data_IF_536127377062
#
_entry.id   IF_536127377062
#
_cell.length_a   1.000
_cell.length_b   1.000
_cell.length_c   1.000
_cell.angle_alpha   90.00
_cell.angle_beta   90.00
_cell.angle_gamma   90.00
#
_symmetry.space_group_name_H-M   'P 1'
#
loop_
_entity.id
_entity.type
_entity.pdbx_description
1 polymer ?
#
# COMPACT_ATOMS: atom_id res chain seq x y z
N UNK A 1 -25.02 -14.76 -30.29
CA UNK A 1 -23.75 -14.28 -29.43
C UNK A 1 -24.07 -13.60 -28.66
N UNK A 2 -25.02 -12.51 -28.91
CA UNK A 2 -25.66 -11.48 -27.78
C UNK A 2 -25.76 -12.70 -26.54
N UNK A 3 -27.15 -12.99 -26.55
CA UNK A 3 -27.59 -14.32 -25.65
C UNK A 3 -26.95 -14.65 -24.32
N UNK A 4 -25.45 -15.24 -25.44
CA UNK A 4 -24.16 -15.75 -24.31
C UNK A 4 -23.15 -14.99 -23.02
N UNK A 5 -23.28 -13.03 -23.96
CA UNK A 5 -22.62 -12.46 -23.19
C UNK A 5 -23.94 -11.59 -22.54
N UNK A 6 -25.17 -11.73 -22.39
CA UNK A 6 -26.23 -11.45 -21.48
C UNK A 6 -26.08 -12.65 -20.00
N UNK A 7 -26.21 -13.45 -20.37
CA UNK A 7 -25.81 -14.72 -19.69
C UNK A 7 -24.58 -14.42 -18.71
N UNK A 8 -23.46 -14.21 -19.25
CA UNK A 8 -21.81 -14.01 -18.64
C UNK A 8 -22.39 -12.84 -17.72
N UNK A 9 -22.94 -12.17 -18.23
CA UNK A 9 -23.09 -10.50 -17.19
C UNK A 9 -23.76 -10.83 -16.41
N UNK A 10 -24.75 -11.46 -16.53
CA UNK A 10 -25.81 -11.44 -15.25
C UNK A 10 -25.44 -12.77 -14.69
N UNK A 11 -24.96 -13.67 -14.65
CA UNK A 11 -24.10 -14.84 -14.13
C UNK A 11 -22.88 -13.97 -13.16
N UNK A 12 -22.01 -13.27 -13.80
CA UNK A 12 -20.65 -12.20 -12.60
C UNK A 12 -21.74 -10.94 -11.83
N UNK A 13 -22.50 -10.89 -11.86
CA UNK A 13 -23.52 -9.62 -11.37
C UNK A 13 -23.87 -10.67 -10.22
N UNK A 14 -24.80 -11.93 -10.15
CA UNK A 14 -25.54 -12.71 -9.23
C UNK A 14 -23.98 -12.92 -8.37
N UNK A 15 -22.90 -13.26 -8.75
CA UNK A 15 -21.78 -14.04 -8.15
C UNK A 15 -20.75 -12.56 -7.62
N UNK A 16 -21.32 -11.57 -7.19
CA UNK A 16 -20.59 -10.05 -7.38
C UNK A 16 -19.50 -9.88 -7.55
N UNK A 17 -19.67 -10.62 -8.70
CA UNK A 17 -18.28 -10.07 -9.81
C UNK A 17 -18.95 -8.91 -10.84
N UNK A 18 -18.55 -7.42 -10.48
CA UNK A 18 -18.92 -6.48 -10.54
C UNK A 18 -18.04 -6.11 -11.48
N UNK A 19 -18.62 -5.94 -12.96
CA UNK A 19 -17.87 -4.68 -14.59
C UNK A 19 -19.16 -4.11 -15.02
N UNK A 20 -17.52 -3.45 -16.22
CA UNK A 20 -18.95 -3.16 -17.06
C UNK A 20 -18.95 -4.01 -18.05
N UNK A 21 -18.85 -5.02 -18.13
CA UNK A 21 -18.87 -6.24 -19.27
C UNK A 21 -19.71 -6.45 -19.60
N UNK A 22 -21.37 -5.70 -19.00
CA UNK A 22 -22.49 -5.80 -19.72
C UNK A 22 -22.68 -4.73 -20.87
N UNK A 23 -21.68 -3.83 -21.17
CA UNK A 23 -21.98 -2.80 -22.19
C UNK A 23 -21.54 -3.41 -23.42
N UNK A 24 -22.09 -2.76 -24.02
CA UNK A 24 -21.63 -2.65 -25.79
C UNK A 24 -19.98 -2.25 -25.65
N UNK A 25 -18.88 -2.22 -26.19
CA UNK A 25 -17.44 -2.15 -26.25
C UNK A 25 -17.62 -0.47 -26.66
N UNK A 26 -18.65 -0.24 -27.42
CA UNK A 26 -18.97 1.34 -27.70
C UNK A 26 -19.41 1.90 -26.75
N UNK A 27 -20.53 1.27 -26.04
CA UNK A 27 -20.88 2.12 -24.79
C UNK A 27 -20.05 2.22 -23.35
N UNK A 28 -18.91 1.25 -23.66
CA UNK A 28 -18.21 1.45 -22.49
C UNK A 28 -17.56 2.76 -22.31
N UNK A 29 -16.90 3.09 -23.22
CA UNK A 29 -16.67 4.58 -23.34
C UNK A 29 -17.18 6.10 -22.88
N UNK A 30 -18.40 5.82 -23.55
CA UNK A 30 -19.75 6.95 -23.30
C UNK A 30 -19.98 6.50 -21.34
N UNK A 31 -20.06 5.23 -21.15
CA UNK A 31 -20.34 4.88 -19.54
C UNK A 31 -18.90 5.47 -18.81
N UNK A 32 -18.03 5.57 -19.30
CA UNK A 32 -16.91 5.65 -18.38
C UNK A 32 -16.93 7.32 -18.39
N UNK A 33 -17.05 7.74 -19.26
CA UNK A 33 -17.16 9.32 -19.60
C UNK A 33 -18.16 9.72 -18.70
N UNK A 34 -19.22 9.34 -18.76
CA UNK A 34 -20.45 9.97 -18.14
C UNK A 34 -20.23 10.21 -16.11
N UNK A 35 -19.80 8.76 -16.16
CA UNK A 35 -19.02 8.75 -14.39
C UNK A 35 -18.16 9.66 -14.09
N UNK A 36 -16.95 9.63 -14.80
CA UNK A 36 -16.21 11.03 -14.47
C UNK A 36 -16.43 12.09 -14.51
N UNK A 37 -16.85 12.44 -15.71
CA UNK A 37 -17.57 13.85 -15.79
C UNK A 37 -19.02 14.25 -14.68
N UNK A 38 -19.57 13.65 -14.23
CA UNK A 38 -20.46 13.70 -13.27
C UNK A 38 -20.52 13.97 -12.04
N UNK A 39 -19.13 13.03 -11.50
CA UNK A 39 -18.52 13.00 -10.29
C UNK A 39 -16.84 13.70 -10.56
N UNK A 40 -17.05 14.28 -11.61
CA UNK A 40 -15.62 15.06 -11.30
C UNK A 40 -14.41 14.34 -10.75
N UNK A 41 -13.49 13.42 -10.98
CA UNK A 41 -12.91 12.19 -11.19
C UNK A 41 -11.97 12.80 -11.56
N UNK A 42 -10.64 12.99 -10.22
CA UNK A 42 -9.09 13.74 -10.88
C UNK A 42 -8.47 12.40 -10.77
N UNK A 43 -7.03 12.32 -12.21
CA UNK A 43 -6.60 10.89 -11.47
C UNK A 43 -5.22 11.03 -11.42
N UNK A 44 -4.32 10.94 -10.82
CA UNK A 44 -2.61 11.09 -10.65
C UNK A 44 -2.05 10.66 -11.49
N UNK A 45 -0.51 11.12 -11.33
CA UNK A 45 0.52 10.31 -12.46
C UNK A 45 0.12 9.10 -12.54
N UNK A 46 0.56 7.62 -11.71
CA UNK A 46 0.24 6.49 -11.41
C UNK A 46 -1.18 6.72 -11.91
N UNK A 47 -2.10 6.94 -12.23
CA UNK A 47 -3.24 6.42 -12.39
C UNK A 47 -3.46 6.38 -14.25
N UNK A 48 -2.38 6.92 -14.69
CA UNK A 48 -2.46 6.99 -15.92
C UNK A 48 -1.59 5.63 -16.79
N UNK A 49 -1.69 4.75 -16.09
CA UNK A 49 -1.19 3.65 -16.18
C UNK A 49 -1.79 2.13 -16.71
N UNK A 50 -2.96 2.22 -15.70
CA UNK A 50 -4.14 1.51 -16.09
C UNK A 50 -5.21 1.78 -17.05
N UNK A 51 -6.32 1.18 -17.43
CA UNK A 51 -6.96 2.15 -18.19
C UNK A 51 -8.43 2.16 -17.68
N UNK A 52 -9.20 3.16 -18.06
CA UNK A 52 -10.10 3.78 -17.61
C UNK A 52 -11.16 2.92 -16.87
N UNK A 53 -11.27 2.54 -17.47
CA UNK A 53 -12.46 1.20 -17.48
C UNK A 53 -12.15 0.48 -16.17
N UNK A 54 -10.55 0.04 -15.76
CA UNK A 54 -10.54 -0.32 -14.54
C UNK A 54 -10.56 0.42 -13.53
N UNK A 55 -10.67 1.19 -13.45
CA UNK A 55 -11.00 2.55 -12.28
C UNK A 55 -12.24 2.92 -12.12
N UNK A 56 -13.14 2.98 -13.16
CA UNK A 56 -14.64 2.89 -12.89
C UNK A 56 -15.40 1.55 -12.77
N UNK A 57 -14.69 0.84 -13.06
CA UNK A 57 -15.19 -1.00 -12.63
C UNK A 57 -14.60 -0.88 -10.89
N UNK A 58 -13.52 -0.64 -10.29
CA UNK A 58 -13.31 -0.52 -9.14
C UNK A 58 -13.94 0.46 -8.41
N UNK A 59 -14.72 0.85 -8.64
CA UNK A 59 -16.07 1.78 -8.17
C UNK A 59 -16.99 1.54 -7.99
N UNK A 60 -17.37 0.28 -8.87
CA UNK A 60 -19.01 -0.51 -8.80
C UNK A 60 -18.71 -0.91 -7.43
N UNK A 61 -19.55 -0.88 -6.27
CA UNK A 61 -19.80 -0.92 -4.68
C UNK A 61 -21.02 -2.21 -4.87
N UNK A 62 -21.83 -2.36 -6.33
CA UNK A 62 -23.49 -2.81 -6.51
C UNK A 62 -23.97 -2.88 -8.04
N UNK A 63 -24.18 -4.22 -7.89
CA UNK A 63 -24.54 -4.12 -9.71
C UNK A 63 -26.28 -5.11 -9.45
N UNK A 64 -27.38 -4.56 -10.04
CA UNK A 64 -28.54 -5.02 -9.58
C UNK A 64 -28.86 -5.15 -11.34
N UNK A 65 -29.77 -6.54 -11.93
CA UNK A 65 -30.39 -6.60 -13.00
C UNK A 65 -31.96 -6.88 -12.30
N UNK A 66 -32.75 -6.16 -13.41
CA UNK A 66 -34.16 -6.06 -13.27
C UNK A 66 -34.82 -6.20 -14.14
N UNK A 67 -35.91 -7.19 -14.23
CA UNK A 67 -36.52 -7.32 -15.47
C UNK A 67 -38.15 -6.34 -15.74
N UNK A 68 -38.17 -5.58 -16.31
CA UNK A 68 -39.34 -4.72 -16.36
C UNK A 68 -40.15 -5.08 -17.58
N UNK A 69 -41.35 -5.76 -16.98
CA UNK A 69 -42.44 -6.08 -18.03
C UNK A 69 -42.98 -5.26 -18.78
N UNK A 70 -43.14 -5.66 -20.06
CA UNK A 70 -43.67 -4.53 -20.82
C UNK A 70 -44.66 -3.68 -20.38
N UNK A 71 -45.58 -4.31 -19.91
CA UNK A 71 -47.14 -3.76 -19.14
C UNK A 71 -46.99 -2.48 -18.25
N UNK A 72 -45.98 -2.63 -17.74
CA UNK A 72 -45.58 -0.83 -16.95
C UNK A 72 -44.88 0.29 -18.39
N UNK A 73 -44.75 -0.06 -18.69
CA UNK A 73 -43.94 1.17 -19.67
C UNK A 73 -44.63 1.46 -21.26
N UNK A 74 -44.77 2.61 -22.16
CA UNK A 74 -45.24 2.81 -23.39
C UNK A 74 -44.32 1.89 -24.63
N UNK A 75 -44.29 0.89 -25.48
CA UNK A 75 -43.83 1.01 -26.20
C UNK A 75 -43.89 0.94 -27.51
N UNK A 76 -43.30 0.69 -28.44
CA UNK A 76 -44.10 0.41 -29.86
C UNK A 76 -44.14 -0.87 -30.65
N UNK A 77 -43.17 -1.82 -30.17
CA UNK A 77 -42.96 -3.01 -30.78
C UNK A 77 -44.23 -3.88 -29.79
N UNK A 78 -44.96 -4.38 -30.33
CA UNK A 78 -46.00 -5.12 -29.70
C UNK A 78 -45.57 -6.57 -29.31
N UNK A 79 -44.11 -7.56 -29.83
CA UNK A 79 -43.94 -8.44 -29.11
C UNK A 79 -42.38 -8.43 -28.61
N UNK A 80 -42.11 -7.06 -27.71
CA UNK A 80 -41.65 -6.83 -26.80
C UNK A 80 -42.14 -7.18 -25.71
N UNK A 81 -41.76 -8.24 -25.03
CA UNK A 81 -42.32 -8.60 -23.41
C UNK A 81 -41.83 -7.85 -22.37
N UNK A 82 -40.83 -7.07 -22.57
CA UNK A 82 -40.03 -6.53 -21.56
C UNK A 82 -38.74 -6.09 -21.45
N UNK A 83 -37.80 -5.56 -20.97
CA UNK A 83 -36.84 -4.58 -20.76
C UNK A 83 -36.10 -5.15 -19.63
N UNK A 84 -34.96 -5.76 -19.78
CA UNK A 84 -33.45 -5.81 -18.67
C UNK A 84 -32.92 -4.51 -18.53
N UNK A 85 -33.33 -4.23 -17.29
CA UNK A 85 -32.47 -2.99 -16.71
C UNK A 85 -31.05 -3.18 -15.68
N UNK A 86 -29.76 -2.99 -16.34
CA UNK A 86 -28.98 -2.95 -15.42
C UNK A 86 -28.69 -1.67 -14.50
N UNK A 87 -28.62 -2.01 -12.96
CA UNK A 87 -28.31 -0.50 -12.33
C UNK A 87 -26.92 -0.50 -11.84
N UNK A 88 -25.91 -0.11 -11.72
CA UNK A 88 -24.61 0.13 -11.09
C UNK A 88 -24.53 1.05 -10.53
N UNK A 89 -24.14 0.91 -8.84
CA UNK A 89 -24.16 1.73 -8.44
C UNK A 89 -22.59 2.18 -8.26
N UNK A 90 -21.88 3.42 -7.93
CA UNK A 90 -20.44 3.57 -8.07
C UNK A 90 -20.38 4.28 -6.43
N UNK A 91 -19.18 3.66 -5.80
CA UNK A 91 -18.70 4.55 -5.23
C UNK A 91 -17.65 6.20 -5.67
N UNK A 92 -17.76 7.12 -4.86
CA UNK A 92 -16.93 8.22 -5.78
C UNK A 92 -15.95 8.45 -4.25
N UNK A 93 -14.48 8.35 -4.79
CA UNK A 93 -13.97 9.11 -3.17
C UNK A 93 -14.40 10.63 -2.76
N UNK A 94 -15.07 11.04 -1.90
CA UNK A 94 -15.01 12.47 -1.81
C UNK A 94 -13.75 13.21 -1.57
N UNK A 95 -13.73 14.47 -2.94
CA UNK A 95 -12.37 15.25 -2.81
C UNK A 95 -12.21 15.76 -1.59
N UNK A 96 -13.01 15.42 -0.22
CA UNK A 96 -13.05 15.97 0.78
C UNK A 96 -11.95 14.90 1.46
N UNK A 97 -11.00 15.22 1.36
CA UNK A 97 -9.76 14.61 2.06
C UNK A 97 -10.18 13.31 3.11
N UNK A 98 -10.05 12.55 2.61
CA UNK A 98 -10.14 11.32 3.95
C UNK A 98 -10.01 11.92 5.44
N UNK A 99 -11.06 11.61 6.43
CA UNK A 99 -10.61 12.45 7.59
C UNK A 99 -9.76 11.34 8.42
N UNK A 100 -9.20 10.29 7.19
CA UNK A 100 -7.78 9.70 8.50
C UNK A 100 -6.51 9.81 7.28
N UNK A 101 -5.32 10.06 7.96
CA UNK A 101 -4.21 10.20 7.73
C UNK A 101 -3.95 8.49 7.35
N UNK A 102 -3.65 7.94 6.32
CA UNK A 102 -3.31 6.58 5.46
C UNK A 102 -1.70 6.42 5.73
N UNK A 103 -1.44 5.49 6.27
CA UNK A 103 -0.03 5.27 6.27
C UNK A 103 0.23 4.04 5.89
N UNK A 104 1.42 3.51 4.93
CA UNK A 104 1.70 2.32 4.75
C UNK A 104 2.48 1.74 5.56
N UNK A 105 2.38 0.68 6.23
CA UNK A 105 3.38 -0.16 7.55
C UNK A 105 4.22 -1.18 6.66
N UNK A 106 5.66 -1.09 6.96
CA UNK A 106 6.63 -2.24 7.00
C UNK A 106 7.11 -2.74 7.95
N UNK A 107 7.20 -3.72 7.91
CA UNK A 107 7.59 -4.44 9.35
C UNK A 107 8.90 -4.95 8.49
N UNK A 108 9.79 -4.45 9.11
CA UNK A 108 11.25 -5.20 9.03
C UNK A 108 12.00 -6.12 9.76
N UNK A 109 12.11 -7.17 9.45
CA UNK A 109 12.67 -8.55 10.06
C UNK A 109 14.01 -8.38 10.95
N UNK A 110 14.21 -9.05 12.27
CA UNK A 110 14.89 -8.17 13.36
C UNK A 110 15.54 -9.83 13.74
N UNK A 111 16.29 -9.80 14.30
CA UNK A 111 17.16 -11.07 15.07
C UNK A 111 16.70 -11.18 16.60
N UNK A 112 16.04 -12.28 16.83
CA UNK A 112 15.60 -12.73 18.66
C UNK A 112 16.24 -14.18 18.70
N UNK A 113 17.11 -14.63 19.98
CA UNK A 113 16.87 -15.76 20.17
C UNK A 113 17.89 -16.11 19.13
N UNK A 114 18.62 -15.77 18.40
CA UNK A 114 19.40 -16.31 16.94
C UNK A 114 19.03 -16.95 15.74
N UNK A 115 17.16 -16.17 15.55
CA UNK A 115 16.87 -16.29 14.29
C UNK A 115 16.13 -15.15 14.16
N UNK A 116 16.10 -15.12 12.74
CA UNK A 116 14.86 -13.72 12.04
C UNK A 116 13.70 -13.98 12.62
N UNK A 117 13.34 -12.94 13.17
CA UNK A 117 11.36 -13.34 13.39
C UNK A 117 11.04 -11.61 13.01
N UNK A 118 9.50 -11.72 12.35
CA UNK A 118 9.38 -10.33 12.11
C UNK A 118 7.48 -10.19 13.29
N UNK A 119 7.36 -8.78 13.37
CA UNK A 119 5.74 -8.69 14.09
C UNK A 119 5.07 -9.83 13.26
N UNK A 120 4.06 -10.14 13.88
CA UNK A 120 2.81 -11.02 13.42
C UNK A 120 1.48 -10.36 13.12
N UNK A 121 0.55 -10.12 12.05
CA UNK A 121 -1.09 -10.10 11.84
C UNK A 121 -0.56 -8.23 11.63
N UNK A 122 0.46 -7.59 11.60
CA UNK A 122 0.51 -6.57 11.05
C UNK A 122 -0.29 -5.76 10.18
N UNK A 123 -1.26 -4.78 10.16
CA UNK A 123 -1.91 -4.64 8.98
C UNK A 123 -0.71 -3.92 8.11
N UNK A 124 -1.20 -4.14 6.61
CA UNK A 124 -0.41 -3.51 5.23
C UNK A 124 -0.41 -1.83 5.37
N UNK A 125 -1.70 -1.20 5.49
CA UNK A 125 -2.10 -0.27 5.73
C UNK A 125 -2.60 0.56 7.16
N UNK A 126 -2.57 1.68 7.32
CA UNK A 126 -3.19 1.92 8.78
C UNK A 126 -3.51 3.52 8.67
N UNK A 127 -4.95 3.55 8.76
CA UNK A 127 -5.51 4.65 8.73
C UNK A 127 -5.79 5.07 10.12
N UNK A 128 -5.45 6.58 10.80
CA UNK A 128 -5.70 7.31 11.57
C UNK A 128 -6.75 8.44 11.62
N UNK A 129 -7.65 9.05 12.41
CA UNK A 129 -8.30 10.16 12.17
C UNK A 129 -7.80 10.63 14.11
N UNK A 130 -6.83 11.87 14.66
CA UNK A 130 -6.50 11.99 15.72
C UNK A 130 -7.76 12.91 16.35
N UNK A 131 -8.64 13.52 16.03
CA UNK A 131 -9.65 14.24 15.95
C UNK A 131 -10.57 13.80 16.06
N UNK A 132 -10.83 12.44 16.41
CA UNK A 132 -11.91 11.41 16.75
C UNK A 132 -11.79 10.17 17.76
N UNK A 133 -10.16 9.58 17.50
CA UNK A 133 -9.56 8.80 18.10
C UNK A 133 -9.77 7.60 16.98
N UNK A 134 -10.23 7.12 15.93
CA UNK A 134 -10.72 6.59 14.93
C UNK A 134 -9.65 5.64 14.25
N UNK A 135 -9.45 4.77 14.39
CA UNK A 135 -8.35 4.35 13.19
C UNK A 135 -8.99 3.22 12.08
N UNK A 136 -8.65 2.66 11.01
CA UNK A 136 -9.26 2.02 9.92
C UNK A 136 -7.31 0.78 9.72
N UNK A 137 -7.84 -0.06 9.52
CA UNK A 137 -6.62 -0.97 9.32
C UNK A 137 -6.94 -2.17 7.80
N UNK A 138 -6.08 -2.06 6.88
CA UNK A 138 -6.60 -3.06 5.74
C UNK A 138 -5.08 -3.79 5.38
N UNK A 139 -5.61 -5.17 5.99
CA UNK A 139 -4.65 -6.18 5.92
C UNK A 139 -4.40 -6.89 4.44
N UNK A 140 -3.31 -7.90 3.89
CA UNK A 140 -3.31 -8.14 2.85
C UNK A 140 -4.54 -8.59 1.68
N UNK A 141 -5.23 -8.99 2.65
CA UNK A 141 -6.47 -10.21 1.87
C UNK A 141 -7.69 -8.47 1.55
N UNK A 142 -7.55 -7.94 2.22
CA UNK A 142 -8.47 -6.83 2.13
C UNK A 142 -7.80 -6.16 0.71
N UNK A 143 -6.44 -5.87 0.37
CA UNK A 143 -6.06 -5.35 -0.53
C UNK A 143 -6.16 -5.73 -2.06
N UNK A 144 -6.85 -6.52 -2.47
CA UNK A 144 -7.39 -7.44 -3.38
C UNK A 144 -7.72 -6.60 -4.10
N UNK A 145 -8.97 -5.74 -3.42
CA UNK A 145 -9.89 -4.98 -4.14
C UNK A 145 -9.71 -3.34 -4.02
N UNK A 146 -8.33 -3.23 -3.17
CA UNK A 146 -7.94 -2.01 -2.73
C UNK A 146 -6.32 -1.26 -3.73
N UNK A 147 -6.63 -0.48 -4.23
CA UNK A 147 -5.44 0.52 -5.34
C UNK A 147 -4.90 1.41 -4.38
N UNK A 148 -4.26 1.88 -3.15
CA UNK A 148 -4.04 3.11 -2.70
C UNK A 148 -3.07 3.92 -3.20
N UNK A 149 -2.30 2.93 -4.08
CA UNK A 149 -1.61 3.93 -4.83
C UNK A 149 -2.06 4.59 -5.99
N UNK A 150 -3.53 4.75 -5.86
CA UNK A 150 -4.28 5.18 -7.13
C UNK A 150 -5.67 6.03 -6.62
N UNK A 151 -6.51 5.00 -5.53
CA UNK A 151 -7.39 5.75 -4.61
C UNK A 151 -7.54 5.61 -3.26
N UNK A 152 -7.44 6.89 -2.42
CA UNK A 152 -7.27 6.54 -1.47
C UNK A 152 -8.57 5.57 -0.43
N UNK A 153 -9.88 5.39 -1.12
CA UNK A 153 -11.11 4.52 -0.29
C UNK A 153 -10.75 3.52 -0.96
N UNK A 154 -11.23 2.62 -0.77
CA UNK A 154 -11.71 1.12 -0.97
C UNK A 154 -13.07 0.61 -1.31
N UNK A 155 -13.79 -0.08 -2.56
CA UNK A 155 -15.12 -0.65 -2.71
C UNK A 155 -15.69 -1.34 -1.05
N UNK A 156 -14.49 -2.16 -0.79
CA UNK A 156 -14.51 -2.71 0.73
C UNK A 156 -13.29 -2.07 1.83
N UNK A 157 -14.01 -1.09 2.51
CA UNK A 157 -13.54 -0.31 3.40
C UNK A 157 -13.24 -1.23 4.72
N UNK A 158 -12.37 -1.70 5.19
CA UNK A 158 -12.60 -2.09 6.47
C UNK A 158 -13.36 -1.74 8.00
N UNK A 159 -14.06 -1.85 8.93
CA UNK A 159 -14.88 -1.45 9.75
C UNK A 159 -14.03 -0.34 10.53
N UNK A 160 -14.52 0.74 10.73
CA UNK A 160 -13.94 1.78 11.37
C UNK A 160 -13.75 1.32 12.79
N UNK A 161 -12.90 1.44 13.81
CA UNK A 161 -13.05 0.87 15.15
C UNK A 161 -12.03 1.95 16.39
N UNK A 162 -12.55 2.55 17.64
CA UNK A 162 -11.40 2.96 17.90
C UNK A 162 -10.09 1.85 18.39
N UNK A 163 -9.50 2.54 18.93
CA UNK A 163 -8.30 2.03 18.82
C UNK A 163 -8.28 1.22 20.48
N UNK A 164 -8.21 -0.36 20.32
CA UNK A 164 -8.36 -1.36 21.57
C UNK A 164 -6.86 -1.15 22.17
N UNK A 165 -6.63 -0.65 23.41
CA UNK A 165 -5.35 -0.38 24.06
C UNK A 165 -4.22 -1.54 23.97
N UNK A 166 -4.90 -2.67 23.68
CA UNK A 166 -4.34 -3.90 23.83
C UNK A 166 -3.83 -4.62 22.75
N UNK A 167 -3.91 -3.82 21.49
CA UNK A 167 -3.25 -4.12 20.54
C UNK A 167 -2.09 -4.16 19.89
N UNK A 168 -0.72 -4.32 19.74
CA UNK A 168 0.46 -4.43 19.49
C UNK A 168 0.56 -2.84 19.11
N UNK A 169 -0.02 -2.65 17.94
CA UNK A 169 0.77 -0.72 16.82
C UNK A 169 -0.25 0.11 18.32
N UNK A 170 -1.30 -0.19 18.98
CA UNK A 170 -1.40 0.85 19.83
C UNK A 170 -0.46 1.35 21.01
N UNK A 171 0.27 -0.33 21.48
CA UNK A 171 1.02 -0.71 22.70
C UNK A 171 2.93 0.19 21.99
N UNK A 172 3.00 0.16 20.79
CA UNK A 172 3.73 0.52 20.00
C UNK A 172 3.49 2.32 19.72
N UNK A 173 2.28 2.60 19.44
CA UNK A 173 2.07 4.05 19.33
C UNK A 173 2.20 4.96 20.61
N UNK A 174 1.21 4.15 21.83
CA UNK A 174 1.18 4.90 22.71
C UNK A 174 2.30 4.60 23.42
N UNK A 175 3.86 4.49 23.16
CA UNK A 175 4.57 3.93 24.49
C UNK A 175 4.69 2.82 25.35
N UNK A 176 3.44 1.88 26.03
CA UNK A 176 3.44 1.19 26.22
C UNK A 176 3.83 -0.21 26.29
N UNK A 177 4.48 -0.88 26.94
CA UNK A 177 4.67 -2.69 26.94
C UNK A 177 3.55 -3.17 26.33
N UNK A 178 4.71 -3.84 25.51
CA UNK A 178 4.24 -4.30 24.38
C UNK A 178 3.53 -5.92 24.48
N UNK A 179 2.61 -6.41 25.66
CA UNK A 179 2.15 -7.55 25.72
C UNK A 179 1.26 -7.99 24.09
N UNK A 180 0.86 -7.30 23.86
CA UNK A 180 -0.07 -7.88 22.22
C UNK A 180 1.21 -8.15 21.22
N UNK A 181 2.14 -7.55 21.03
CA UNK A 181 2.82 -7.71 20.04
C UNK A 181 3.31 -9.47 19.99
N UNK A 182 2.58 -10.35 18.91
CA UNK A 182 3.30 -11.22 18.44
C UNK A 182 4.63 -11.39 17.55
N UNK A 183 5.25 -12.37 17.23
CA UNK A 183 6.47 -12.57 16.68
C UNK A 183 6.13 -13.83 15.75
N UNK A 184 6.40 -13.92 13.81
CA UNK A 184 6.37 -15.44 13.61
C UNK A 184 7.89 -15.68 13.18
N UNK A 185 8.44 -16.84 12.65
CA UNK A 185 8.99 -17.10 12.12
C UNK A 185 9.35 -16.07 10.49
N UNK A 186 10.32 -15.99 10.13
CA UNK A 186 10.77 -15.97 8.79
C UNK A 186 11.87 -16.81 7.81
N UNK A 187 11.67 -17.52 6.94
CA UNK A 187 12.53 -17.80 6.06
C UNK A 187 13.85 -17.17 6.49
N UNK A 188 14.94 -18.03 7.02
CA UNK A 188 16.56 -17.39 6.82
C UNK A 188 16.60 -16.78 5.29
N UNK A 189 16.83 -15.16 4.92
CA UNK A 189 17.21 -14.70 3.54
C UNK A 189 18.58 -14.27 4.12
N UNK A 190 20.04 -14.09 3.43
CA UNK A 190 20.76 -13.39 3.82
C UNK A 190 20.88 -11.67 3.87
N UNK A 191 19.64 -11.53 3.72
CA UNK A 191 19.44 -9.63 3.71
C UNK A 191 17.86 -9.86 3.56
N UNK A 192 17.41 -8.87 4.41
CA UNK A 192 16.05 -8.08 3.82
C UNK A 192 16.16 -6.73 3.43
N UNK A 193 15.66 -6.30 2.18
CA UNK A 193 16.48 -4.98 1.60
C UNK A 193 14.57 -4.71 0.82
N UNK A 194 13.92 -3.37 1.18
CA UNK A 194 13.30 -3.08 1.12
C UNK A 194 13.11 -1.29 1.01
N UNK A 195 12.71 -1.07 0.03
CA UNK A 195 12.13 0.70 -0.21
C UNK A 195 11.26 1.12 0.42
N UNK A 196 11.19 1.71 1.39
CA UNK A 196 10.21 2.56 1.98
C UNK A 196 9.48 3.92 1.15
N UNK A 197 10.54 5.00 1.02
CA UNK A 197 9.91 6.19 -0.18
C UNK A 197 10.76 7.07 -0.30
N UNK A 198 10.71 7.87 -1.49
CA UNK A 198 11.75 8.59 -1.51
C UNK A 198 13.57 7.90 -1.72
N UNK A 199 14.51 8.31 -1.15
CA UNK A 199 15.69 7.71 -0.37
C UNK A 199 15.81 6.42 0.27
N UNK A 200 15.04 6.40 0.85
CA UNK A 200 14.93 5.55 1.90
C UNK A 200 15.10 4.27 1.97
N UNK A 201 15.29 3.19 2.41
CA UNK A 201 15.37 2.13 2.44
C UNK A 201 15.58 1.53 3.83
N UNK A 202 14.88 0.28 4.03
CA UNK A 202 14.91 -0.69 5.03
C UNK A 202 15.61 -1.66 4.81
N UNK A 203 16.58 -1.89 5.53
CA UNK A 203 17.58 -3.24 5.28
C UNK A 203 17.59 -4.05 6.59
N UNK A 204 17.76 -5.57 6.94
CA UNK A 204 17.80 -6.29 8.03
C UNK A 204 18.43 -6.91 7.41
N UNK A 205 19.77 -7.85 8.20
CA UNK A 205 21.10 -8.66 7.94
C UNK A 205 21.80 -9.05 9.14
N UNK A 206 22.58 -10.28 8.94
CA UNK A 206 23.48 -10.75 10.26
C UNK A 206 24.54 -10.87 9.83
N UNK A 207 25.86 -10.42 10.14
CA UNK A 207 26.25 -9.54 10.70
C UNK A 207 25.97 -8.35 10.13
N UNK A 208 26.80 -6.92 10.87
CA UNK A 208 26.98 -5.98 10.58
C UNK A 208 27.94 -5.45 9.39
N UNK A 209 27.39 -4.85 8.35
CA UNK A 209 28.36 -4.84 7.12
C UNK A 209 29.23 -3.55 6.73
N UNK A 210 29.99 -3.50 6.08
CA UNK A 210 30.84 -2.05 5.44
C UNK A 210 30.24 -2.64 3.99
N UNK A 211 29.37 -1.21 3.92
CA UNK A 211 29.59 -0.65 2.34
C UNK A 211 29.82 0.16 1.86
N UNK A 212 29.70 0.53 0.94
CA UNK A 212 30.26 2.04 -0.47
C UNK A 212 29.59 2.63 -0.64
N UNK A 213 29.91 3.95 -0.44
CA UNK A 213 28.96 4.94 -1.16
C UNK A 213 29.83 5.05 -2.52
N UNK A 214 28.80 4.95 -3.61
CA UNK A 214 29.36 5.45 -4.51
C UNK A 214 28.62 6.54 -5.80
N UNK A 215 28.92 7.68 -6.36
CA UNK A 215 28.19 7.95 -7.12
C UNK A 215 27.34 7.10 -8.39
N UNK A 216 26.22 7.66 -8.38
CA UNK A 216 25.30 7.03 -9.78
C UNK A 216 25.94 7.86 -10.61
N UNK A 217 27.06 6.77 -11.39
CA UNK A 217 27.38 7.01 -12.96
C UNK A 217 26.37 7.22 -13.70
N UNK A 218 25.56 8.44 -14.12
CA UNK A 218 25.11 8.76 -15.42
C UNK A 218 26.36 8.27 -16.42
N UNK A 219 25.82 7.49 -17.11
CA UNK A 219 27.06 6.63 -18.34
C UNK A 219 28.13 7.80 -18.50
N UNK A 220 29.12 8.21 -17.97
CA UNK A 220 30.13 8.70 -18.41
C UNK A 220 30.81 8.81 -20.11
N UNK A 221 30.57 9.42 -20.79
CA UNK A 221 31.19 9.40 -22.36
C UNK A 221 32.87 8.54 -22.02
N UNK A 222 33.05 7.79 -22.62
CA UNK A 222 34.06 6.21 -22.54
C UNK A 222 35.25 6.90 -22.57
N UNK A 223 35.35 8.60 -22.72
CA UNK A 223 36.62 8.81 -22.20
C UNK A 223 37.51 9.64 -21.40
N UNK A 224 36.91 9.72 -20.32
CA UNK A 224 37.38 10.00 -18.92
C UNK A 224 37.37 9.52 -17.60
N UNK A 225 38.61 9.29 -17.37
CA UNK A 225 38.56 8.16 -16.34
C UNK A 225 38.31 9.54 -14.91
N UNK A 226 37.06 9.49 -14.28
CA UNK A 226 36.79 9.98 -13.26
C UNK A 226 37.33 9.16 -11.47
N UNK A 227 38.35 10.33 -11.09
CA UNK A 227 38.51 9.50 -9.49
C UNK A 227 37.35 9.99 -8.87
N UNK A 228 36.57 9.06 -8.21
CA UNK A 228 35.17 8.66 -7.11
C UNK A 228 36.15 8.43 -5.81
N UNK A 229 35.31 9.61 -5.09
CA UNK A 229 35.94 9.54 -3.51
C UNK A 229 34.50 8.49 -3.10
N UNK A 230 35.11 7.03 -2.66
CA UNK A 230 33.98 6.43 -2.02
C UNK A 230 34.01 6.53 -0.78
N UNK A 231 33.24 6.53 0.17
CA UNK A 231 33.16 6.77 1.63
C UNK A 231 32.35 5.68 1.91
N UNK A 232 33.13 5.03 3.20
CA UNK A 232 32.68 3.70 3.97
C UNK A 232 31.58 4.40 4.60
N UNK A 233 30.37 3.14 4.66
CA UNK A 233 29.02 3.49 5.47
C UNK A 233 28.88 1.77 5.93
N UNK A 234 28.59 1.96 7.44
CA UNK A 234 28.48 0.44 8.51
C UNK A 234 27.15 0.33 8.29
N UNK A 235 26.32 -0.44 7.88
CA UNK A 235 25.18 -1.21 8.31
C UNK A 235 24.74 -1.75 9.54
N UNK A 236 23.95 -1.69 10.30
CA UNK A 236 23.64 -2.52 11.61
C UNK A 236 22.83 -3.49 11.23
N UNK A 237 22.09 -4.52 11.85
CA UNK A 237 21.76 -5.68 11.72
C UNK A 237 20.34 -5.12 10.95
N UNK A 238 19.71 -4.26 12.20
CA UNK A 238 18.75 -3.74 11.56
C UNK A 238 18.67 -2.04 11.67
N UNK A 239 18.18 -1.37 10.13
CA UNK A 239 18.58 -0.03 9.68
C UNK A 239 16.98 0.30 9.09
N UNK A 240 17.04 1.92 9.31
CA UNK A 240 16.73 2.53 8.20
C UNK A 240 17.35 3.69 7.55
N UNK A 241 17.63 3.47 6.57
CA UNK A 241 18.93 4.24 5.72
C UNK A 241 18.40 4.95 4.47
N UNK A 242 18.86 6.33 4.65
CA UNK A 242 18.43 7.43 3.43
C UNK A 242 19.96 7.31 2.82
N UNK A 243 19.55 7.03 1.37
CA UNK A 243 20.54 7.05 -0.25
C UNK A 243 20.86 8.66 -0.68
N UNK A 244 22.04 8.85 -0.04
CA UNK A 244 22.41 10.78 -0.38
C UNK A 244 21.77 10.58 -2.25
N UNK A 245 21.08 12.28 -2.86
CA UNK A 245 20.91 11.87 -3.88
C UNK A 245 21.86 11.91 -4.61
N UNK A 246 22.14 11.13 -6.00
CA UNK A 246 22.47 10.64 -7.12
C UNK A 246 23.82 10.05 -6.51
N UNK A 247 23.28 8.62 -5.81
CA UNK A 247 24.22 7.77 -5.09
C UNK A 247 23.59 6.56 -5.34
N UNK A 248 24.59 5.84 -5.02
CA UNK A 248 24.11 3.99 -4.68
C UNK A 248 25.14 3.86 -3.83
N UNK A 249 24.65 3.10 -2.68
CA UNK A 249 24.97 2.51 -1.53
C UNK A 249 25.24 0.68 -2.21
N UNK A 250 26.76 0.30 -2.03
CA UNK A 250 27.28 -0.71 -2.58
C UNK A 250 27.35 -1.77 -1.44
N UNK A 251 26.28 -2.68 -1.19
CA UNK A 251 26.99 -3.74 -0.34
C UNK A 251 27.17 -5.06 -0.89
N UNK A 252 27.51 -5.65 -0.18
CA UNK A 252 27.71 -7.28 -0.48
C UNK A 252 26.53 -8.00 -0.83
N UNK A 253 25.96 -8.67 -1.60
CA UNK A 253 24.85 -8.68 -1.91
C UNK A 253 23.56 -8.42 -2.13
N UNK A 254 23.78 -6.89 -2.41
CA UNK A 254 22.57 -6.17 -2.44
C UNK A 254 23.04 -4.22 -2.75
N UNK A 255 22.55 -3.61 -3.70
CA UNK A 255 22.36 -2.48 -3.63
C UNK A 255 21.12 -1.78 -3.45
N UNK A 256 21.72 -0.47 -3.08
CA UNK A 256 20.62 1.07 -2.94
C UNK A 256 20.82 1.91 -3.62
N UNK A 257 19.78 2.18 -4.72
CA UNK A 257 19.86 3.18 -5.18
C UNK A 257 18.95 4.72 -4.77
N UNK A 258 19.46 5.57 -4.83
CA UNK A 258 19.19 6.98 -4.48
C UNK A 258 17.90 6.69 -5.73
N UNK A 259 16.46 6.82 -4.98
CA UNK A 259 15.35 7.34 -5.97
C UNK A 259 15.10 8.91 -6.00
N UNK A 260 14.96 9.69 -7.11
CA UNK A 260 14.44 11.07 -6.93
C UNK A 260 12.71 10.92 -6.14
N UNK A 261 12.90 11.80 -4.95
CA UNK A 261 11.36 11.76 -4.84
C UNK A 261 10.74 12.94 -5.19
N UNK A 262 9.39 12.56 -5.86
CA UNK A 262 8.90 13.45 -7.01
C UNK A 262 7.93 14.08 -5.90
N UNK A 263 8.18 13.57 -4.73
CA UNK A 263 6.61 14.38 -3.55
C UNK A 263 8.23 15.24 -2.71
N UNK A 264 7.84 16.54 -2.09
CA UNK A 264 8.70 16.93 -0.83
C UNK A 264 7.99 16.71 0.26
N UNK A 265 8.67 15.45 0.62
CA UNK A 265 8.22 14.90 1.85
C UNK A 265 9.82 14.45 2.28
N UNK A 266 10.55 15.25 2.76
CA UNK A 266 11.52 15.22 3.90
C UNK A 266 10.66 14.17 4.67
N UNK A 267 11.78 12.70 4.50
CA UNK A 267 11.72 11.40 5.12
C UNK A 267 11.88 11.39 6.50
N UNK A 268 10.28 11.95 6.88
CA UNK A 268 10.58 11.16 8.62
C UNK A 268 10.57 10.06 9.08
N UNK A 269 11.75 9.87 9.82
CA UNK A 269 11.00 8.52 10.44
C UNK A 269 11.16 8.76 12.12
N UNK A 270 9.76 8.34 12.09
CA UNK A 270 9.19 8.61 13.62
C UNK A 270 9.28 7.06 14.40
N UNK A 271 10.22 7.50 15.31
CA UNK A 271 10.51 6.23 16.18
C UNK A 271 9.93 6.40 17.93
N UNK A 272 8.99 5.59 18.24
CA UNK A 272 8.81 6.34 19.59
C UNK A 272 8.94 7.93 20.48
N UNK A 273 8.40 8.84 19.56
CA UNK A 273 8.23 10.38 20.28
C UNK A 273 9.43 10.93 19.35
N UNK A 274 10.67 10.12 18.79
CA UNK A 274 11.53 10.73 18.32
C UNK A 274 11.70 11.12 16.65
N UNK A 275 11.51 12.46 16.00
CA UNK A 275 11.55 12.32 14.69
C UNK A 275 12.88 12.83 14.33
N UNK A 276 13.41 11.75 13.39
CA UNK A 276 14.64 11.76 12.59
C UNK A 276 13.94 12.68 11.00
N UNK A 277 14.65 14.00 11.17
CA UNK A 277 14.92 14.22 10.16
C UNK A 277 15.90 13.79 9.09
N UNK A 278 15.68 13.71 7.60
CA UNK A 278 16.41 13.39 6.70
C UNK A 278 17.76 13.86 6.59
N UNK A 279 18.11 14.78 7.24
CA UNK A 279 19.14 15.50 6.91
C UNK A 279 20.35 15.08 7.99
N UNK A 280 19.90 14.48 9.04
CA UNK A 280 20.54 13.89 10.23
C UNK A 280 21.00 12.94 10.71
N UNK A 281 20.48 11.42 9.82
CA UNK A 281 21.29 10.30 9.58
C UNK A 281 20.88 9.68 8.14
N UNK A 282 22.19 9.35 7.95
CA UNK A 282 22.57 8.39 6.67
C UNK A 282 21.80 7.43 6.98
N UNK A 283 22.42 6.57 7.98
CA UNK A 283 21.83 5.65 8.60
C UNK A 283 21.51 5.40 9.86
N UNK A 284 20.04 4.86 10.30
CA UNK A 284 19.50 4.85 11.75
C UNK A 284 19.53 3.11 12.33
N UNK A 285 19.76 3.16 13.13
CA UNK A 285 20.32 2.06 13.69
C UNK A 285 19.01 1.54 14.12
N UNK A 286 17.93 0.96 13.93
CA UNK A 286 16.71 0.36 14.77
C UNK A 286 17.08 -1.01 15.46
N UNK A 287 18.12 -2.01 15.20
CA UNK A 287 18.96 -2.43 16.56
C UNK A 287 18.92 -2.26 17.55
N UNK A 288 20.22 -1.04 18.08
CA UNK A 288 20.55 -0.29 19.22
C UNK A 288 18.95 0.50 19.62
N UNK A 289 18.36 0.87 19.09
CA UNK A 289 16.49 1.77 19.57
C UNK A 289 15.75 0.83 20.18
N UNK A 290 15.64 -0.12 19.42
CA UNK A 290 15.14 -1.61 20.39
C UNK A 290 15.82 -2.20 21.37
N UNK A 291 16.90 -2.21 21.49
CA UNK A 291 17.65 -2.81 22.72
C UNK A 291 17.81 -1.95 23.54
N UNK A 292 17.95 -0.05 23.31
CA UNK A 292 17.66 0.78 24.41
C UNK A 292 16.32 0.85 25.39
N UNK A 293 15.52 0.52 24.31
CA UNK A 293 14.47 0.51 24.53
C UNK A 293 13.76 -0.61 26.14
N UNK A 294 13.30 -0.42 27.10
CA UNK A 294 12.53 -1.27 28.29
C UNK A 294 11.54 -1.59 28.15
N UNK A 295 10.28 -0.67 26.91
CA UNK A 295 8.92 -1.33 26.93
C UNK A 295 8.42 -2.46 26.46
N UNK A 296 9.74 -2.77 25.29
CA UNK A 296 9.81 -4.29 25.44
C UNK A 296 10.11 -5.87 26.27
N UNK A 297 8.96 -5.88 26.63
CA UNK A 297 9.50 -7.39 27.32
C UNK A 297 9.41 -8.16 25.97
N UNK A 298 10.89 -8.80 25.57
CA UNK A 298 10.92 -9.73 24.81
C UNK A 298 9.74 -11.19 25.01
N UNK A 299 8.56 -10.70 23.24
CA UNK A 299 7.78 -11.76 23.53
C UNK A 299 7.77 -12.93 23.62
N UNK A 300 7.00 -13.97 24.25
CA UNK A 300 7.21 -14.80 24.15
C UNK A 300 6.72 -15.56 22.31
N UNK A 301 7.48 -16.75 22.01
CA UNK A 301 6.84 -17.39 20.90
C UNK A 301 5.65 -17.65 21.06
N UNK A 302 4.69 -17.35 19.90
CA UNK A 302 3.08 -18.37 19.77
C UNK A 302 4.01 -18.99 18.54
N UNK A 303 4.38 -20.31 19.45
CA UNK A 303 4.52 -21.63 18.80
C UNK A 303 3.19 -21.91 18.63
N UNK A 304 2.66 -21.83 17.25
CA UNK A 304 1.33 -22.97 16.86
C UNK A 304 1.52 -24.00 16.81
N UNK A 305 1.33 -24.87 17.92
CA UNK A 305 0.86 -26.20 17.75
C UNK A 305 0.68 -26.32 16.46
#
# INVERSE_FOLDING_TARGET
>A
MEGMFLYTAMNNIFHNQFSLGFLAPEDIALAIQDVIQRENLTFGPAARQLALSVYVTQLIIQQRVEFVPAVLYLTTNPDEIGRLAFTTIYTVPSPKQSKFSVFKLTTIPFQHKSRPVQLHSMPAYFGCNEESNLTIEWYKDDLALCNFDIMTNCRDTPPIHRVPSNICRHQILSNQTLTGCNTEKVPPAPHFVKHLNGPSWAVSKTPNTTCVIVPSLTIPDISQQVWVDSKNVQIPPVAAINVPNESTIVCAGFNLLSRPSFTPLSGVVILHNSTFTATDAEVIDLHQHLNDNLTWPKPPFTTSE
#
